data_IF_425544448027
#
_entry.id   IF_425544448027
#
_cell.length_a   1.000
_cell.length_b   1.000
_cell.length_c   1.000
_cell.angle_alpha   90.00
_cell.angle_beta   90.00
_cell.angle_gamma   90.00
#
_symmetry.space_group_name_H-M   'P 1'
#
loop_
_entity.id
_entity.type
_entity.pdbx_description
1 polymer ?
#
# COMPACT_ATOMS: atom_id res chain seq x y z
N UNK A 1 -3.43 -15.51 -47.10
CA UNK A 1 -3.00 -15.37 -45.99
C UNK A 1 -1.92 -14.77 -45.15
N UNK A 2 -1.99 -13.48 -45.65
CA UNK A 2 -1.28 -12.72 -45.10
C UNK A 2 -1.65 -11.67 -43.84
N UNK A 3 -3.19 -11.36 -43.31
CA UNK A 3 -3.91 -10.88 -42.74
C UNK A 3 -3.99 -11.43 -41.26
N UNK A 4 -3.57 -12.73 -41.22
CA UNK A 4 -3.98 -13.26 -39.76
C UNK A 4 -2.91 -12.93 -38.67
N UNK A 5 -1.63 -13.01 -39.30
CA UNK A 5 -0.41 -12.54 -38.72
C UNK A 5 -0.72 -11.44 -37.83
N UNK A 6 -1.53 -10.11 -38.58
CA UNK A 6 -1.22 -9.14 -38.10
C UNK A 6 -2.16 -8.62 -36.95
N UNK A 7 -3.01 -9.39 -36.95
CA UNK A 7 -4.18 -9.10 -35.92
C UNK A 7 -3.59 -9.55 -34.50
N UNK A 8 -3.10 -11.08 -34.45
CA UNK A 8 -2.04 -11.35 -33.25
C UNK A 8 -0.90 -10.12 -32.70
N UNK A 9 -0.40 -9.73 -33.63
CA UNK A 9 0.76 -8.55 -32.95
C UNK A 9 0.20 -7.56 -32.51
N UNK A 10 -0.81 -7.13 -33.36
CA UNK A 10 -1.91 -5.98 -32.60
C UNK A 10 -2.15 -5.87 -31.24
N UNK A 11 -3.20 -7.11 -31.19
CA UNK A 11 -3.86 -7.69 -29.68
C UNK A 11 -2.61 -7.97 -28.90
N UNK A 12 -1.54 -9.06 -29.41
CA UNK A 12 -0.36 -8.87 -28.05
C UNK A 12 0.28 -7.24 -27.71
N UNK A 13 0.30 -6.52 -28.93
CA UNK A 13 0.72 -5.25 -28.17
C UNK A 13 -0.17 -4.27 -27.58
N UNK A 14 -1.47 -4.12 -27.78
CA UNK A 14 -2.57 -3.80 -27.24
C UNK A 14 -2.07 -4.58 -25.46
N UNK A 15 -2.33 -5.95 -25.36
CA UNK A 15 -2.31 -6.28 -24.18
C UNK A 15 -1.05 -5.96 -23.74
N UNK A 16 0.24 -5.87 -23.87
CA UNK A 16 1.19 -5.20 -23.46
C UNK A 16 1.64 -4.03 -23.17
N UNK A 17 0.55 -3.10 -23.74
CA UNK A 17 0.95 -1.55 -23.43
C UNK A 17 -0.44 -1.00 -21.95
N UNK A 18 -1.19 -2.01 -22.03
CA UNK A 18 -2.23 -1.82 -21.15
C UNK A 18 -1.62 -3.01 -19.75
N UNK A 19 -1.11 -3.97 -19.83
CA UNK A 19 -0.22 -4.37 -18.73
C UNK A 19 0.73 -3.35 -18.54
N UNK A 20 1.75 -3.17 -18.88
CA UNK A 20 2.70 -2.00 -18.44
C UNK A 20 2.04 -0.69 -17.82
N UNK A 21 1.14 0.30 -18.36
CA UNK A 21 0.39 0.97 -18.12
C UNK A 21 -0.35 0.71 -16.70
N UNK A 22 -0.84 -0.34 -16.55
CA UNK A 22 -1.08 -1.14 -15.21
C UNK A 22 -0.25 -1.06 -14.17
N UNK A 23 0.63 -1.44 -14.70
CA UNK A 23 2.08 -1.28 -13.72
C UNK A 23 2.50 -0.75 -13.17
N UNK A 24 3.04 0.75 -13.89
CA UNK A 24 3.43 2.00 -13.54
C UNK A 24 2.31 2.60 -12.55
N UNK A 25 1.05 2.52 -12.92
CA UNK A 25 0.08 2.99 -12.06
C UNK A 25 0.06 2.34 -10.85
N UNK A 26 -0.09 1.22 -10.34
CA UNK A 26 0.13 0.09 -8.96
C UNK A 26 1.18 0.27 -8.66
N UNK A 27 2.72 0.70 -8.94
CA UNK A 27 3.88 1.07 -8.39
C UNK A 27 3.49 2.35 -7.94
N UNK A 28 2.99 3.49 -8.47
CA UNK A 28 2.79 5.17 -8.09
C UNK A 28 1.92 4.79 -6.84
N UNK A 29 0.69 3.69 -6.86
CA UNK A 29 -0.06 3.90 -5.66
C UNK A 29 0.70 3.42 -4.31
N UNK A 30 1.46 2.18 -4.55
CA UNK A 30 2.48 1.78 -3.82
C UNK A 30 3.15 2.73 -2.97
N UNK A 31 4.12 3.37 -3.48
CA UNK A 31 4.80 4.64 -3.66
C UNK A 31 3.90 5.61 -2.58
N UNK A 32 2.93 5.42 -3.39
CA UNK A 32 1.96 7.15 -2.72
C UNK A 32 1.34 6.30 -0.89
N UNK A 33 1.23 5.30 -0.59
CA UNK A 33 0.90 4.50 0.38
C UNK A 33 1.71 4.90 1.26
N UNK A 34 2.99 4.10 1.17
CA UNK A 34 4.47 3.94 1.72
C UNK A 34 4.75 5.64 2.06
N UNK A 35 4.04 6.73 1.48
CA UNK A 35 4.90 7.92 1.70
C UNK A 35 4.26 8.85 2.60
N UNK A 36 3.04 8.48 2.11
CA UNK A 36 2.01 8.85 2.92
C UNK A 36 2.03 8.01 4.72
N UNK A 37 2.21 7.05 4.68
CA UNK A 37 2.35 6.18 6.37
C UNK A 37 3.62 6.80 6.66
N UNK A 38 4.71 6.97 5.87
CA UNK A 38 6.19 7.18 6.01
C UNK A 38 5.99 8.42 6.70
N UNK A 39 4.90 9.44 6.28
CA UNK A 39 5.04 11.08 6.82
C UNK A 39 4.10 11.49 8.10
N UNK A 40 3.27 10.04 8.70
CA UNK A 40 2.38 9.88 9.51
C UNK A 40 3.53 9.03 10.71
N UNK A 41 4.37 8.58 10.77
CA UNK A 41 5.13 7.87 11.45
C UNK A 41 6.28 8.63 11.84
N UNK A 42 6.70 9.64 10.69
CA UNK A 42 7.58 10.28 11.37
C UNK A 42 6.91 12.06 12.20
N UNK A 43 5.71 12.31 11.58
CA UNK A 43 4.48 13.32 12.43
C UNK A 43 4.65 12.50 13.86
N UNK A 44 4.42 11.29 13.94
CA UNK A 44 4.55 10.79 15.34
C UNK A 44 5.61 10.92 15.87
N UNK A 45 7.17 10.56 15.21
CA UNK A 45 7.89 10.78 15.98
C UNK A 45 7.98 12.26 16.39
N UNK A 46 8.06 13.03 15.71
CA UNK A 46 8.03 14.36 16.10
C UNK A 46 7.40 14.77 17.38
N UNK A 47 6.17 14.40 17.41
CA UNK A 47 5.26 14.31 18.66
C UNK A 47 5.37 13.61 19.93
N UNK A 48 5.40 12.43 19.68
CA UNK A 48 6.24 11.64 21.02
C UNK A 48 7.01 11.18 21.27
N UNK A 49 8.63 11.89 20.51
CA UNK A 49 9.84 11.62 20.60
C UNK A 49 9.96 10.00 20.22
N UNK A 50 11.54 9.75 19.89
CA UNK A 50 12.21 8.91 19.05
C UNK A 50 12.06 7.35 20.09
N UNK A 51 11.59 6.61 20.00
CA UNK A 51 10.98 5.36 20.25
C UNK A 51 11.68 4.28 19.61
N UNK A 52 12.37 3.01 20.11
CA UNK A 52 12.92 1.79 20.00
C UNK A 52 11.85 1.16 19.08
N UNK A 53 10.71 1.19 20.19
CA UNK A 53 9.55 0.58 19.29
C UNK A 53 9.34 1.15 17.79
N UNK A 54 9.10 2.70 17.32
CA UNK A 54 8.87 2.89 16.39
C UNK A 54 9.34 2.98 15.13
N UNK A 55 11.04 3.24 15.56
CA UNK A 55 12.21 2.58 14.53
C UNK A 55 11.91 1.63 14.48
N UNK A 56 11.67 0.39 14.82
CA UNK A 56 11.59 -1.36 14.61
C UNK A 56 9.78 -1.24 13.73
N UNK A 57 8.85 -0.89 13.76
CA UNK A 57 7.70 -0.72 13.32
C UNK A 57 8.08 0.07 11.50
N UNK A 58 8.91 1.03 11.34
CA UNK A 58 9.84 1.68 10.49
C UNK A 58 10.03 0.69 9.51
N UNK A 59 11.04 0.12 10.08
CA UNK A 59 11.53 -0.85 9.21
C UNK A 59 11.25 -2.39 8.95
N UNK A 60 9.80 -2.66 10.29
CA UNK A 60 9.21 -3.51 9.64
C UNK A 60 8.30 -3.50 7.91
N UNK A 61 7.41 -2.21 8.63
CA UNK A 61 6.97 -2.12 7.48
C UNK A 61 7.64 -1.15 6.19
N UNK A 62 8.98 -1.03 5.57
CA UNK A 62 9.53 -0.91 4.74
C UNK A 62 10.11 -2.17 4.44
N UNK A 63 10.55 -3.52 4.83
CA UNK A 63 10.66 -4.40 4.92
C UNK A 63 9.85 -4.64 4.01
N UNK A 64 8.29 -4.84 4.51
CA UNK A 64 7.36 -5.95 3.83
C UNK A 64 6.67 -4.53 2.47
N UNK A 65 7.15 -3.99 2.14
CA UNK A 65 6.91 -2.78 1.19
C UNK A 65 8.05 -3.24 0.29
N UNK A 66 8.80 -3.54 0.30
CA UNK A 66 10.12 -3.60 -0.47
C UNK A 66 9.86 -5.26 -0.96
N UNK A 67 9.29 -6.18 -0.15
CA UNK A 67 8.89 -7.54 -0.45
C UNK A 67 8.03 -7.61 -1.50
N UNK A 68 7.02 -7.18 -1.17
CA UNK A 68 5.52 -6.38 -1.85
C UNK A 68 6.05 -6.48 -3.50
N UNK A 69 6.93 -4.94 -3.51
CA UNK A 69 7.73 -5.03 -5.10
C UNK A 69 8.18 -5.91 -5.41
N UNK A 70 8.74 -6.57 -4.69
CA UNK A 70 9.24 -7.91 -5.43
C UNK A 70 8.80 -9.09 -5.61
N UNK A 71 7.41 -8.91 -5.19
CA UNK A 71 6.16 -9.83 -5.91
C UNK A 71 5.94 -10.72 -4.78
N UNK A 72 6.24 -10.79 -3.55
CA UNK A 72 5.81 -11.74 -3.08
C UNK A 72 4.31 -11.75 -1.91
N UNK A 73 3.65 -12.76 -2.43
CA UNK A 73 2.07 -12.78 -2.53
C UNK A 73 2.13 -12.49 -0.64
N UNK A 74 2.72 -13.20 0.27
CA UNK A 74 2.68 -13.71 2.04
C UNK A 74 3.07 -12.34 2.20
N UNK A 75 3.61 -11.19 1.87
CA UNK A 75 4.33 -10.10 2.50
C UNK A 75 2.87 -8.95 1.88
N UNK A 76 2.19 -9.26 1.19
CA UNK A 76 1.70 -8.09 0.36
C UNK A 76 0.06 -8.05 1.96
N UNK A 77 -0.10 -9.83 1.94
CA UNK A 77 -1.25 -10.18 2.66
C UNK A 77 -0.73 -9.78 3.94
N UNK A 78 0.71 -10.05 4.48
CA UNK A 78 1.06 -9.30 5.72
C UNK A 78 0.92 -7.57 5.85
N UNK A 79 1.18 -7.05 4.27
CA UNK A 79 1.00 -5.74 4.71
C UNK A 79 -0.23 -5.06 4.74
N UNK A 80 -0.96 -6.03 4.18
CA UNK A 80 -2.56 -5.01 4.24
C UNK A 80 -2.97 -5.55 5.27
N UNK A 81 -2.59 -6.85 6.40
CA UNK A 81 -3.60 -7.01 7.69
C UNK A 81 -2.77 -6.00 8.46
N UNK A 82 -2.10 -5.57 8.44
CA UNK A 82 -1.04 -4.69 8.86
C UNK A 82 -1.67 -2.99 8.88
N UNK A 83 -2.28 -3.35 7.65
CA UNK A 83 -2.71 -1.54 7.55
C UNK A 83 -4.17 -1.84 8.06
N UNK A 84 -4.81 -2.77 7.81
CA UNK A 84 -6.32 -3.17 8.77
C UNK A 84 -6.78 -2.73 10.03
N UNK A 85 -5.62 -3.45 10.79
CA UNK A 85 -5.33 -3.63 11.96
C UNK A 85 -4.87 -2.25 12.42
N UNK A 86 -4.28 -1.68 12.06
CA UNK A 86 -3.47 -0.22 12.32
C UNK A 86 -4.73 1.06 12.38
N UNK A 87 -5.17 0.50 10.72
CA UNK A 87 -6.86 1.68 10.95
C UNK A 87 -7.98 1.13 12.05
N UNK A 88 -8.30 -0.12 11.93
CA UNK A 88 -9.02 -0.73 13.06
C UNK A 88 -8.86 0.48 14.44
N UNK A 89 -7.22 -0.36 14.89
CA UNK A 89 -6.89 0.82 15.90
C UNK A 89 -6.68 1.76 16.34
N UNK A 90 -6.62 2.74 14.99
CA UNK A 90 -6.66 4.26 14.85
C UNK A 90 -8.51 4.75 14.77
N UNK A 91 -8.93 3.93 14.38
CA UNK A 91 -10.16 4.39 14.01
C UNK A 91 -11.70 3.96 15.80
N UNK A 92 -10.70 3.00 16.44
CA UNK A 92 -11.03 2.55 17.92
C UNK A 92 -10.67 3.81 18.85
N UNK A 93 -9.41 4.16 18.22
CA UNK A 93 -8.73 5.09 19.60
C UNK A 93 -9.58 6.63 19.72
N UNK A 94 -10.87 6.94 18.88
CA UNK A 94 -11.14 8.10 18.38
C UNK A 94 -12.68 8.23 19.81
N UNK A 95 -12.72 6.47 20.77
CA UNK A 95 -13.28 6.91 21.64
C UNK A 95 -12.97 7.52 22.59
N UNK A 96 -11.22 7.76 23.51
CA UNK A 96 -10.81 8.29 23.77
C UNK A 96 -10.74 9.67 23.83
N UNK A 97 -10.52 10.53 24.90
CA UNK A 97 -9.93 11.61 25.12
C UNK A 97 -9.03 12.47 24.93
N UNK A 98 -9.07 12.99 23.81
CA UNK A 98 -8.14 13.45 22.90
C UNK A 98 -8.29 14.69 22.55
N UNK A 99 -7.34 15.77 22.36
CA UNK A 99 -7.50 16.87 21.53
C UNK A 99 -7.82 16.89 20.01
N UNK A 100 -8.69 17.64 20.01
CA UNK A 100 -9.48 17.99 18.19
C UNK A 100 -8.58 17.55 16.90
N UNK A 101 -7.07 18.28 17.08
CA UNK A 101 -6.28 17.88 16.28
C UNK A 101 -5.91 16.67 16.21
N UNK A 102 -5.70 15.66 17.37
CA UNK A 102 -5.43 14.26 17.04
C UNK A 102 -7.12 13.76 16.76
N UNK A 103 -7.67 13.59 17.13
CA UNK A 103 -8.79 12.79 16.71
C UNK A 103 -8.87 13.03 14.81
N UNK A 104 -8.82 14.24 14.37
CA UNK A 104 -8.94 14.44 13.03
C UNK A 104 -7.44 13.26 11.85
N UNK A 105 -6.34 13.66 12.86
CA UNK A 105 -5.46 13.07 12.36
C UNK A 105 -5.37 11.36 12.39
N UNK A 106 -5.95 10.80 13.49
CA UNK A 106 -6.33 9.81 13.47
C UNK A 106 -7.59 8.49 12.66
N UNK A 107 -8.22 9.86 12.33
CA UNK A 107 -9.41 9.65 11.59
C UNK A 107 -9.12 9.22 9.92
N UNK A 108 -8.47 10.39 9.94
CA UNK A 108 -7.51 10.60 8.24
C UNK A 108 -7.14 9.19 8.15
N UNK A 109 -5.66 8.93 9.08
CA UNK A 109 -4.94 7.56 8.74
C UNK A 109 -5.75 6.60 9.07
N UNK A 110 -6.49 6.39 10.15
CA UNK A 110 -7.59 5.54 10.28
C UNK A 110 -8.36 4.79 8.56
N UNK A 111 -8.77 5.42 8.17
CA UNK A 111 -10.05 5.51 6.95
C UNK A 111 -8.55 5.42 5.86
N UNK A 112 -8.00 6.41 5.72
CA UNK A 112 -6.74 6.00 4.77
C UNK A 112 -6.43 4.48 4.81
N UNK A 113 -5.52 4.48 6.22
CA UNK A 113 -5.09 2.91 6.04
C UNK A 113 -6.05 1.29 5.95
N UNK A 114 -7.44 1.71 6.13
CA UNK A 114 -8.35 0.69 5.45
C UNK A 114 -8.30 0.87 4.12
N UNK A 115 -8.53 1.75 3.28
CA UNK A 115 -8.50 2.15 2.16
C UNK A 115 -7.45 1.54 1.62
N UNK A 116 -5.96 1.37 1.73
CA UNK A 116 -4.84 0.98 1.05
C UNK A 116 -5.09 -0.46 1.58
N UNK A 117 -5.27 -0.81 2.64
CA UNK A 117 -5.60 -2.47 2.89
C UNK A 117 -6.44 -2.95 1.83
N UNK A 118 -7.72 -2.49 1.56
CA UNK A 118 -8.59 -3.02 0.39
C UNK A 118 -8.03 -2.76 -0.91
N UNK A 119 -7.30 -1.64 -1.37
CA UNK A 119 -6.27 -1.99 -2.71
C UNK A 119 -5.66 -3.23 -2.50
N UNK A 120 -4.40 -3.39 -1.24
CA UNK A 120 -3.77 -4.18 -1.77
C UNK A 120 -4.38 -5.80 -0.74
N UNK A 121 -5.62 -6.28 -1.16
CA UNK A 121 -6.61 -7.11 -1.57
C UNK A 121 -6.67 -7.32 -2.67
N UNK A 122 -7.18 -6.36 -3.11
CA UNK A 122 -7.65 -6.38 -4.59
C UNK A 122 -6.87 -6.07 -5.67
N UNK A 123 -5.86 -5.57 -5.42
CA UNK A 123 -4.65 -5.55 -6.92
C UNK A 123 -4.57 -6.80 -6.87
N UNK A 124 -4.55 -7.03 -8.54
CA UNK A 124 -4.82 -8.83 -9.00
C UNK A 124 -3.48 -8.46 -10.05
N UNK A 125 -2.61 -7.29 -9.71
CA UNK A 125 -1.32 -6.65 -10.87
C UNK A 125 -0.35 -7.73 -9.79
N UNK A 126 -0.09 -7.47 -9.24
CA UNK A 126 0.69 -7.89 -7.89
C UNK A 126 0.70 -10.06 -8.07
N UNK A 127 -0.39 -10.16 -8.46
CA UNK A 127 -0.18 -11.88 -8.00
C UNK A 127 0.32 -12.64 -9.83
N UNK A 128 0.46 -11.62 -10.88
CA UNK A 128 0.58 -12.26 -12.07
C UNK A 128 2.40 -12.79 -12.12
N UNK A 129 3.42 -12.11 -11.12
CA UNK A 129 4.62 -11.97 -10.86
C UNK A 129 5.51 -13.16 -10.35
N UNK A 130 4.63 -14.13 -9.84
CA UNK A 130 4.28 -15.01 -8.91
C UNK A 130 4.41 -16.74 -9.91
N UNK A 131 4.48 -16.56 -10.97
CA UNK A 131 5.31 -18.29 -11.54
C UNK A 131 6.55 -18.21 -12.09
#
# INVERSE_FOLDING_TARGET
MAAIWHVDVFETWILFQRTSLMHTSTLRWLTLIFVVTLLFEVHSLILAGLSVALVFRVLFLALLFVLTINGQQWARILLAICYALGGIVALASLAAAMPLWAVVNLAIFGVFSLLASGYLFRSRVLRANTR
#
